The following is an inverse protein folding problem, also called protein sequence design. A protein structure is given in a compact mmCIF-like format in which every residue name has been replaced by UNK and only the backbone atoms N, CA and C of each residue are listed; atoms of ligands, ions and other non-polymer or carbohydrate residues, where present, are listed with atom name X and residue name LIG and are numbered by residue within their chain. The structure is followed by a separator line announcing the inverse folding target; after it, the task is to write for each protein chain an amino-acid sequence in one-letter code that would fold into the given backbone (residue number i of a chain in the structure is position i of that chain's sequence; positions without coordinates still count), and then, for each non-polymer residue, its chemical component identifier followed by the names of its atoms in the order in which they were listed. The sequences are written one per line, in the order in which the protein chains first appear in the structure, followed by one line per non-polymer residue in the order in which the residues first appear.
data_IF_957655289929
#
_entry.id   IF_957655289929
#
_cell.length_a   1.000
_cell.length_b   1.000
_cell.length_c   1.000
_cell.angle_alpha   90.00
_cell.angle_beta   90.00
_cell.angle_gamma   90.00
#
_symmetry.space_group_name_H-M   'P 1'
#
loop_
_entity.id
_entity.type
_entity.pdbx_description
1 polymer ?
#
# COMPACT_ATOMS: atom_id res chain seq x y z
N UNK A 1 -55.51 -31.37 -23.33
CA UNK A 1 -55.20 -30.18 -22.68
C UNK A 1 -54.56 -30.45 -21.04
N UNK A 2 -54.73 -31.37 -20.26
CA UNK A 2 -54.39 -31.45 -19.18
C UNK A 2 -52.79 -32.15 -19.33
N UNK A 3 -52.26 -32.66 -20.28
CA UNK A 3 -51.03 -33.24 -20.60
C UNK A 3 -50.33 -31.86 -21.04
N UNK A 4 -50.62 -31.17 -21.55
CA UNK A 4 -50.16 -29.99 -22.01
C UNK A 4 -49.46 -28.98 -20.27
N UNK A 5 -50.21 -28.89 -20.24
CA UNK A 5 -50.14 -28.35 -18.40
C UNK A 5 -49.43 -28.52 -17.63
N UNK A 6 -49.12 -30.24 -17.40
CA UNK A 6 -48.07 -30.78 -16.72
C UNK A 6 -47.09 -30.33 -16.87
N UNK A 7 -46.32 -30.76 -18.30
CA UNK A 7 -45.28 -30.38 -19.44
C UNK A 7 -44.98 -29.00 -18.99
N UNK A 8 -45.53 -27.97 -18.58
CA UNK A 8 -45.18 -26.60 -18.76
C UNK A 8 -45.10 -26.39 -16.83
N UNK A 9 -45.47 -26.95 -16.17
CA UNK A 9 -45.55 -27.04 -14.73
C UNK A 9 -43.90 -27.46 -14.55
N UNK A 10 -43.25 -28.94 -14.84
CA UNK A 10 -42.33 -29.26 -14.68
C UNK A 10 -41.29 -27.99 -15.65
N UNK A 11 -41.43 -27.87 -16.32
CA UNK A 11 -40.21 -26.72 -16.83
C UNK A 11 -40.04 -25.38 -16.39
N UNK A 12 -41.39 -25.07 -15.69
CA UNK A 12 -40.78 -23.70 -14.65
C UNK A 12 -40.38 -24.04 -13.76
N UNK A 13 -40.04 -25.32 -13.18
CA UNK A 13 -39.21 -25.38 -11.60
C UNK A 13 -37.70 -25.59 -11.85
N UNK A 14 -37.43 -26.13 -13.03
CA UNK A 14 -35.84 -26.45 -13.78
C UNK A 14 -35.04 -25.01 -13.67
N UNK A 15 -35.69 -23.92 -13.75
CA UNK A 15 -34.89 -22.43 -13.53
C UNK A 15 -34.88 -22.11 -12.13
N UNK A 16 -35.08 -22.68 -11.01
CA UNK A 16 -34.80 -21.79 -9.71
C UNK A 16 -33.62 -22.58 -9.32
N UNK A 17 -32.28 -23.06 -10.45
CA UNK A 17 -31.21 -23.44 -9.67
C UNK A 17 -30.06 -23.17 -10.06
N UNK A 18 -29.14 -22.26 -9.58
CA UNK A 18 -28.16 -22.05 -9.31
C UNK A 18 -27.66 -20.45 -9.37
N UNK A 19 -28.28 -19.86 -8.44
CA UNK A 19 -27.42 -18.83 -7.87
C UNK A 19 -26.39 -19.06 -6.72
N UNK A 20 -25.51 -20.10 -6.81
CA UNK A 20 -24.70 -19.84 -6.26
C UNK A 20 -23.55 -18.86 -6.42
N UNK A 21 -24.05 -17.56 -5.54
CA UNK A 21 -23.57 -16.58 -5.43
C UNK A 21 -22.86 -16.92 -4.05
N UNK A 22 -21.32 -17.64 -4.21
CA UNK A 22 -20.26 -17.77 -2.89
C UNK A 22 -20.01 -16.93 -2.98
N UNK A 23 -20.43 -16.07 -2.18
CA UNK A 23 -19.88 -15.39 -0.92
C UNK A 23 -18.36 -15.54 -0.37
N UNK A 24 -17.54 -15.05 -1.74
CA UNK A 24 -16.54 -15.22 -1.25
C UNK A 24 -15.96 -13.97 -0.27
N UNK A 25 -15.90 -14.90 0.90
CA UNK A 25 -15.62 -14.13 2.57
C UNK A 25 -14.38 -13.45 2.20
N UNK A 26 -14.37 -12.44 1.88
CA UNK A 26 -13.17 -11.57 2.14
C UNK A 26 -12.62 -12.16 2.72
N UNK A 27 -10.73 -12.18 2.55
CA UNK A 27 -9.62 -12.86 3.40
C UNK A 27 -9.45 -11.98 4.85
N UNK A 28 -9.84 -11.83 6.18
CA UNK A 28 -9.54 -10.84 7.28
C UNK A 28 -8.57 -10.03 6.46
N UNK A 29 -8.57 -8.57 6.96
CA UNK A 29 -7.61 -7.64 7.02
C UNK A 29 -7.29 -7.02 8.18
N UNK A 30 -5.67 -7.13 8.47
CA UNK A 30 -5.24 -7.32 9.73
C UNK A 30 -4.16 -5.94 9.65
N UNK A 31 -4.61 -4.88 10.45
CA UNK A 31 -4.16 -3.80 10.67
C UNK A 31 -2.31 -3.73 10.59
N UNK A 32 -1.55 -2.95 9.50
CA UNK A 32 -0.39 -3.15 9.74
C UNK A 32 0.19 -1.55 9.87
N UNK A 33 1.32 -1.81 10.22
CA UNK A 33 2.18 -0.03 10.22
C UNK A 33 3.49 -0.37 9.41
N UNK A 34 3.37 0.74 8.52
CA UNK A 34 4.95 0.42 7.16
C UNK A 34 5.43 1.73 7.31
N UNK A 35 6.42 1.49 7.64
CA UNK A 35 7.90 3.08 7.44
C UNK A 35 8.04 2.89 5.55
N UNK A 36 8.20 4.35 4.70
CA UNK A 36 7.84 4.55 3.81
C UNK A 36 9.37 5.60 3.34
N UNK A 37 10.66 5.19 3.05
CA UNK A 37 11.70 5.56 2.72
C UNK A 37 11.48 6.63 1.70
N UNK A 38 11.73 8.08 1.67
CA UNK A 38 11.83 8.74 0.50
C UNK A 38 12.97 9.51 0.44
N UNK A 39 13.97 9.47 -0.63
CA UNK A 39 15.69 9.79 -0.53
C UNK A 39 15.58 10.90 -1.16
N UNK A 40 16.55 11.66 -0.79
CA UNK A 40 17.38 12.93 -1.32
C UNK A 40 16.13 14.09 -1.89
N UNK A 41 15.27 14.33 -0.89
CA UNK A 41 14.24 15.20 -1.23
C UNK A 41 14.61 16.54 -0.79
N UNK A 42 14.16 17.34 -1.96
CA UNK A 42 14.90 19.06 -1.78
C UNK A 42 13.36 19.77 -1.59
N UNK A 43 13.73 20.47 -0.60
CA UNK A 43 12.56 21.75 0.00
C UNK A 43 12.16 22.19 -0.96
N UNK A 44 10.63 22.65 -1.49
CA UNK A 44 9.90 22.47 -0.68
C UNK A 44 9.10 21.43 -0.49
N UNK A 45 9.33 20.40 -1.34
CA UNK A 45 8.70 18.70 -1.59
C UNK A 45 8.27 18.37 -0.41
N UNK A 46 9.51 18.36 1.18
CA UNK A 46 9.47 17.67 2.28
C UNK A 46 8.13 18.36 2.77
N UNK A 47 7.64 19.61 2.37
CA UNK A 47 6.33 20.33 3.30
C UNK A 47 4.99 19.52 2.46
N UNK A 48 5.36 18.63 1.64
CA UNK A 48 3.78 18.28 0.79
C UNK A 48 3.35 17.16 1.55
N UNK A 49 4.43 16.33 2.79
CA UNK A 49 3.77 15.36 3.28
C UNK A 49 3.54 15.80 4.76
N UNK A 50 2.57 15.25 5.36
CA UNK A 50 1.62 15.86 6.68
C UNK A 50 0.70 14.57 7.05
N UNK A 51 1.08 14.71 8.44
CA UNK A 51 0.12 13.47 9.05
C UNK A 51 -1.79 13.66 8.76
N UNK A 52 -1.99 12.61 8.93
CA UNK A 52 -3.61 12.54 8.28
C UNK A 52 -3.92 12.47 6.68
N UNK A 53 -2.66 12.56 5.67
CA UNK A 53 -2.92 12.54 4.50
C UNK A 53 -2.90 10.60 4.14
N UNK A 54 -3.74 10.42 3.12
CA UNK A 54 -3.78 9.01 2.62
C UNK A 54 -2.28 9.01 1.57
N UNK A 55 -2.45 7.77 1.81
CA UNK A 55 -0.95 7.18 0.88
C UNK A 55 -1.85 5.81 0.05
N UNK A 56 -1.29 6.03 -1.65
CA UNK A 56 -1.60 5.05 -2.64
C UNK A 56 -0.91 4.69 -3.60
N UNK A 57 -0.83 3.64 -3.78
CA UNK A 57 0.27 3.23 -4.57
C UNK A 57 -0.10 4.07 -6.24
N UNK A 58 1.07 4.31 -6.93
CA UNK A 58 0.70 5.18 -7.72
C UNK A 58 -0.78 4.71 -9.27
N UNK A 59 0.17 3.38 -9.43
CA UNK A 59 -0.47 2.43 -10.65
C UNK A 59 -1.90 1.66 -10.49
N UNK A 60 -2.07 0.84 -9.47
CA UNK A 60 -3.17 0.39 -8.93
C UNK A 60 -4.37 0.84 -8.13
N UNK A 61 -3.74 2.08 -7.47
CA UNK A 61 -4.81 3.19 -6.81
C UNK A 61 -4.79 2.64 -5.28
N UNK A 62 -4.79 1.10 -4.77
CA UNK A 62 -4.58 0.87 -3.75
C UNK A 62 -4.35 1.60 -2.27
N UNK A 63 -5.03 1.72 -1.52
CA UNK A 63 -4.68 2.57 -0.30
C UNK A 63 -4.01 1.81 0.12
N UNK A 64 -2.95 2.10 0.68
CA UNK A 64 -1.91 1.51 1.73
C UNK A 64 -2.54 2.16 3.40
N UNK A 65 -3.09 3.20 3.39
CA UNK A 65 -3.31 3.91 5.02
C UNK A 65 -3.13 5.30 4.60
N UNK A 66 -2.95 5.99 6.35
CA UNK A 66 -2.54 7.29 6.36
C UNK A 66 -1.53 7.52 7.00
N UNK A 67 -0.90 8.29 6.90
CA UNK A 67 0.40 9.00 7.41
C UNK A 67 0.49 9.63 8.96
N UNK A 68 0.74 8.44 9.62
CA UNK A 68 0.61 9.09 11.19
C UNK A 68 1.86 9.54 11.83
N UNK A 69 3.19 9.51 11.00
CA UNK A 69 4.04 10.54 11.41
C UNK A 69 5.39 10.95 9.93
N UNK A 70 5.90 11.93 10.16
CA UNK A 70 6.37 12.23 9.36
C UNK A 70 8.28 13.20 10.34
N UNK A 71 8.84 11.78 9.93
CA UNK A 71 10.85 12.01 10.13
C UNK A 71 11.11 12.92 8.80
N UNK A 72 12.22 13.98 9.51
CA UNK A 72 13.23 14.28 8.00
C UNK A 72 14.34 14.52 8.64
N UNK A 73 15.36 13.68 7.58
CA UNK A 73 16.43 13.62 8.12
C UNK A 73 17.75 13.97 7.04
N UNK A 74 18.12 14.83 7.21
CA UNK A 74 19.67 15.26 5.87
C UNK A 74 20.26 13.80 5.41
N UNK A 75 19.52 14.32 4.33
CA UNK A 75 19.92 12.89 3.00
C UNK A 75 21.75 12.48 3.48
N UNK A 76 21.81 11.16 3.76
CA UNK A 76 23.00 10.44 3.39
C UNK A 76 23.89 10.11 1.66
N UNK A 77 24.79 10.90 1.80
CA UNK A 77 25.65 10.51 0.34
C UNK A 77 26.84 10.12 0.64
N UNK A 78 27.19 8.76 -0.30
CA UNK A 78 28.50 8.59 -0.28
C UNK A 78 29.48 9.22 -1.15
N UNK A 79 30.65 10.61 -0.84
CA UNK A 79 31.36 11.50 -0.95
C UNK A 79 32.74 10.74 -0.71
N UNK A 80 33.62 11.18 -2.04
CA UNK A 80 35.03 10.60 -1.84
C UNK A 80 35.60 11.61 -1.37
N UNK A 81 36.73 10.82 -0.44
CA UNK A 81 37.99 11.70 0.33
C UNK A 81 38.87 12.03 -1.11
N UNK A 82 39.94 12.75 -0.23
CA UNK A 82 41.43 13.05 -0.90
C UNK A 82 42.17 12.17 -1.14
N UNK A 83 41.11 11.26 -1.50
CA UNK A 83 42.19 9.56 -1.36
C UNK A 83 41.48 8.57 -3.00
N UNK A 84 40.22 9.16 -2.71
CA UNK A 84 39.17 8.62 -3.29
C UNK A 84 38.63 7.59 -2.57
N UNK A 85 38.69 7.18 -1.70
CA UNK A 85 37.83 6.42 -0.69
C UNK A 85 36.35 6.80 -0.16
N UNK A 86 35.26 6.55 -0.30
CA UNK A 86 34.22 6.81 -0.01
C UNK A 86 33.65 6.84 1.52
N UNK A 87 33.32 8.13 1.61
CA UNK A 87 32.90 8.62 2.86
C UNK A 87 31.38 8.84 3.20
N UNK A 88 30.56 8.26 4.06
CA UNK A 88 29.77 8.80 4.36
C UNK A 88 29.35 10.35 4.65
N UNK A 89 28.62 11.13 4.55
CA UNK A 89 28.18 12.41 4.67
C UNK A 89 26.94 12.88 4.71
N UNK A 90 26.64 13.78 5.08
CA UNK A 90 25.04 14.30 5.29
C UNK A 90 25.03 15.62 4.43
N UNK A 91 23.83 15.44 3.52
CA UNK A 91 23.75 16.07 2.45
C UNK A 91 23.36 18.06 3.29
N UNK A 92 24.03 18.71 2.59
CA UNK A 92 23.47 20.18 2.80
C UNK A 92 22.63 20.48 2.00
N UNK A 93 21.54 19.96 1.49
CA UNK A 93 20.52 20.40 0.56
C UNK A 93 19.59 19.65 0.49
N UNK A 94 19.42 18.39 1.13
CA UNK A 94 18.54 17.68 0.77
C UNK A 94 18.19 16.47 1.79
N UNK A 95 16.94 15.88 2.00
CA UNK A 95 17.02 15.47 2.92
C UNK A 95 15.83 13.95 2.83
N UNK A 96 16.11 12.58 3.57
CA UNK A 96 15.67 12.06 3.38
C UNK A 96 14.23 11.63 4.33
N UNK A 97 13.14 11.29 3.96
CA UNK A 97 11.91 11.18 4.31
C UNK A 97 11.97 9.90 4.74
N UNK A 98 11.00 9.59 6.28
CA UNK A 98 10.24 8.44 6.72
C UNK A 98 9.16 8.96 7.14
N UNK A 99 8.31 8.06 6.19
CA UNK A 99 6.65 8.65 6.74
C UNK A 99 6.49 6.98 7.25
N UNK A 100 5.63 7.39 8.23
CA UNK A 100 5.09 6.39 9.47
C UNK A 100 3.38 6.10 8.57
N UNK A 101 3.13 4.74 8.22
CA UNK A 101 1.90 4.74 7.59
C UNK A 101 1.12 3.29 8.54
N UNK A 102 -0.18 3.88 8.88
CA UNK A 102 -0.92 2.83 9.09
C UNK A 102 -2.15 2.52 8.70
N UNK A 103 -2.36 1.30 8.14
CA UNK A 103 -3.68 0.72 7.24
C UNK A 103 -4.42 -0.74 7.44
N UNK A 104 -4.46 -1.04 6.92
CA UNK A 104 -5.35 -2.32 6.50
C UNK A 104 -4.75 -3.45 5.57
N UNK A 105 -4.28 -4.31 5.64
CA UNK A 105 -3.40 -5.30 4.87
C UNK A 105 -4.79 -7.22 4.96
N UNK A 106 -4.71 -7.55 3.95
CA UNK A 106 -4.59 -9.02 3.61
C UNK A 106 -3.16 -9.76 4.05
N UNK A 107 -2.75 -10.39 5.13
CA UNK A 107 -1.48 -10.73 5.59
C UNK A 107 -1.75 -12.47 5.07
N UNK A 108 -0.94 -13.29 4.20
CA UNK A 108 -0.90 -14.33 3.97
C UNK A 108 1.00 -14.72 3.47
N UNK A 109 1.09 -16.02 4.14
CA UNK A 109 2.63 -16.41 3.57
C UNK A 109 3.48 -15.31 3.76
N UNK A 110 3.28 -14.17 4.84
CA UNK A 110 4.60 -13.38 5.01
C UNK A 110 4.21 -11.64 3.89
N UNK A 111 3.15 -12.14 3.16
CA UNK A 111 3.01 -11.33 2.15
C UNK A 111 2.23 -10.42 2.36
N UNK A 112 1.76 -8.89 2.26
CA UNK A 112 0.86 -7.93 2.39
C UNK A 112 0.49 -7.45 1.69
N UNK A 113 -1.30 -7.74 1.38
CA UNK A 113 -1.84 -7.09 0.29
C UNK A 113 -2.99 -5.90 0.40
N UNK A 114 -2.59 -4.73 0.15
CA UNK A 114 -3.65 -3.97 0.00
C UNK A 114 -4.44 -3.93 -0.95
N UNK A 115 -5.82 -3.84 -1.18
CA UNK A 115 -7.10 -3.85 -1.83
C UNK A 115 -6.89 -4.74 -2.95
N UNK A 116 -6.06 -5.62 -2.84
CA UNK A 116 -5.61 -6.58 -3.89
C UNK A 116 -4.14 -6.59 -4.24
N UNK A 117 -3.46 -5.42 -3.98
CA UNK A 117 -2.01 -4.98 -4.40
C UNK A 117 -1.00 -5.62 -3.34
N UNK A 118 -0.15 -6.37 -3.71
CA UNK A 118 1.03 -7.00 -2.99
C UNK A 118 2.27 -6.10 -2.95
N UNK A 119 2.37 -5.78 -1.87
CA UNK A 119 4.07 -4.70 -1.78
C UNK A 119 4.93 -5.54 -1.16
N UNK A 120 6.40 -4.68 -1.51
CA UNK A 120 7.38 -5.70 -0.52
C UNK A 120 7.86 -5.16 0.30
N UNK A 121 8.54 -5.31 0.61
CA UNK A 121 9.82 -4.23 1.09
C UNK A 121 11.25 -4.62 0.27
N UNK A 122 11.65 -3.20 0.47
CA UNK A 122 12.53 -2.81 -0.80
C UNK A 122 12.52 -2.78 -1.61
N UNK A 123 11.20 -2.72 -2.54
CA UNK A 123 11.42 -2.43 -3.52
C UNK A 123 10.72 -0.87 -4.23
N UNK A 124 11.14 -0.39 -4.98
CA UNK A 124 11.47 1.09 -5.08
C UNK A 124 10.00 1.53 -6.51
N UNK A 125 8.84 1.86 -6.07
CA UNK A 125 7.85 1.96 -6.84
C UNK A 125 7.23 3.48 -6.00
N UNK A 126 6.49 3.79 -7.44
CA UNK A 126 5.97 5.21 -7.24
C UNK A 126 4.32 5.16 -6.33
N UNK A 127 4.51 6.59 -5.53
CA UNK A 127 3.11 6.61 -4.23
C UNK A 127 2.40 7.48 -4.78
N UNK A 128 1.04 7.70 -4.26
CA UNK A 128 -0.05 9.14 -4.23
C UNK A 128 -0.21 9.39 -3.14
N UNK A 129 -0.60 11.19 -2.68
CA UNK A 129 -0.67 11.14 -1.57
C UNK A 129 -1.63 12.61 -2.18
N UNK A 130 -2.88 12.94 -1.89
CA UNK A 130 -3.72 13.80 -2.33
C UNK A 130 -3.04 14.98 -3.09
N UNK A 131 -1.73 15.16 -2.81
CA UNK A 131 -1.28 16.56 -2.90
C UNK A 131 0.40 16.62 -3.94
N UNK A 132 0.64 15.30 -3.48
CA UNK A 132 1.95 15.24 -4.87
C UNK A 132 1.95 13.46 -4.80
N UNK A 133 2.84 13.27 -6.11
CA UNK A 133 3.46 11.83 -6.42
C UNK A 133 5.14 12.04 -6.31
N UNK A 134 5.38 10.63 -5.82
CA UNK A 134 6.45 10.41 -5.12
C UNK A 134 7.03 9.21 -5.33
N UNK A 135 8.50 8.83 -5.45
CA UNK A 135 8.99 7.16 -5.41
C UNK A 135 9.32 6.84 -4.02
N UNK A 136 9.36 5.90 -3.45
CA UNK A 136 9.89 5.63 -2.30
C UNK A 136 9.93 3.91 -2.04
N UNK A 137 10.54 3.57 -0.97
CA UNK A 137 11.09 2.55 -0.85
C UNK A 137 10.13 1.73 0.91
N UNK A 138 9.47 1.19 0.91
CA UNK A 138 8.63 0.31 1.82
C UNK A 138 10.37 -0.45 2.80
N UNK A 139 10.36 0.11 4.00
CA UNK A 139 11.70 0.01 4.93
C UNK A 139 10.99 -0.92 6.12
N UNK A 140 9.59 -1.04 5.98
CA UNK A 140 9.22 -1.79 7.51
C UNK A 140 8.01 -1.99 7.25
N UNK A 141 7.44 -3.34 7.65
CA UNK A 141 6.43 -3.15 7.62
C UNK A 141 5.89 -4.74 9.45
N UNK A 142 5.07 -3.88 9.99
CA UNK A 142 4.39 -4.95 11.21
C UNK A 142 2.97 -4.89 11.27
N UNK A 143 2.72 -6.02 11.82
CA UNK A 143 1.31 -6.27 12.12
C UNK A 143 0.91 -5.74 13.02
N UNK A 144 -0.10 -5.01 13.45
CA UNK A 144 -0.61 -4.35 15.06
C UNK A 144 -1.79 -5.05 15.55
N UNK A 145 -1.09 -4.98 16.75
CA UNK A 145 -2.49 -5.99 17.84
C UNK A 145 -3.58 -5.54 17.39
N UNK A 146 -4.57 -5.70 17.64
CA UNK A 146 -6.22 -5.66 17.19
C UNK A 146 -6.27 -4.90 18.90
N UNK A 147 -6.35 -4.13 19.28
CA UNK A 147 -6.81 -3.25 20.67
C UNK A 147 -8.44 -3.71 20.55
#
# INVERSE_FOLDING_TARGET
MKRLLAILVVMLVAVTGCSSGGTTAAAPETPVRMQLLIRQVVPPLEESFAVGQTVRVFDTKALLGTITDVAVDPARMAVPDSTGALQDARSPVQNDIVLTIEGSAVVADGSYSFQGTTVWLNNDIDYLTPVTRFKGIIISMEEMDAE
#
